data_IF_925618533645
#
_entry.id   IF_925618533645
#
_cell.length_a   1.000
_cell.length_b   1.000
_cell.length_c   1.000
_cell.angle_alpha   90.00
_cell.angle_beta   90.00
_cell.angle_gamma   90.00
#
_symmetry.space_group_name_H-M   'P 1'
#
loop_
_entity.id
_entity.type
_entity.pdbx_description
1 polymer ?
#
# COMPACT_ATOMS: atom_id res chain seq x y z
N UNK A 1 10.65 3.48 -5.35
CA UNK A 1 9.96 2.16 -6.11
C UNK A 1 9.08 2.14 -3.86
N UNK A 2 7.23 2.36 -4.10
CA UNK A 2 7.35 1.68 -2.91
C UNK A 2 6.64 0.51 -3.25
N UNK A 3 6.66 -0.25 -1.75
CA UNK A 3 6.66 -1.64 -1.55
C UNK A 3 5.72 -2.21 -1.59
N UNK A 4 4.07 -1.52 -1.19
CA UNK A 4 2.91 -2.05 -1.54
C UNK A 4 2.05 -3.20 -2.45
N UNK A 5 2.70 -3.42 -3.79
CA UNK A 5 2.41 -4.84 -3.97
C UNK A 5 2.61 -6.07 -3.44
N UNK A 6 3.76 -5.65 -3.54
CA UNK A 6 4.48 -6.83 -2.57
C UNK A 6 3.90 -7.14 -1.05
N UNK A 7 3.64 -6.06 -0.26
CA UNK A 7 3.17 -6.23 1.03
C UNK A 7 1.88 -7.15 1.12
N UNK A 8 0.77 -6.42 -0.04
CA UNK A 8 -0.15 -6.51 -0.62
C UNK A 8 -0.59 -8.38 -0.68
N UNK A 9 0.38 -8.79 -1.72
CA UNK A 9 0.53 -10.22 -2.17
C UNK A 9 0.93 -10.76 -1.14
N UNK A 10 1.93 -10.91 -0.23
CA UNK A 10 2.32 -10.88 1.33
C UNK A 10 1.04 -11.26 2.15
N UNK A 11 0.03 -10.59 2.09
CA UNK A 11 -0.78 -10.71 2.78
C UNK A 11 -2.58 -11.52 2.25
N UNK A 12 -2.07 -12.10 1.19
CA UNK A 12 -2.83 -12.48 0.50
C UNK A 12 -4.08 -11.53 0.03
N UNK A 13 -4.06 -10.32 0.44
CA UNK A 13 -5.71 -9.55 -0.23
C UNK A 13 -5.22 -9.15 -1.54
N UNK A 14 -6.61 -8.73 -2.21
CA UNK A 14 -7.07 -8.08 -3.66
C UNK A 14 -6.63 -6.68 -3.58
N UNK A 15 -6.21 -6.07 -4.44
CA UNK A 15 -6.31 -4.89 -4.57
C UNK A 15 -7.53 -3.68 -3.89
N UNK A 16 -8.96 -4.84 -4.09
CA UNK A 16 -10.43 -4.22 -3.85
C UNK A 16 -10.18 -4.49 -2.48
N UNK A 17 -9.51 -5.72 -2.11
CA UNK A 17 -9.87 -5.55 -0.23
C UNK A 17 -8.99 -4.83 0.32
N UNK A 18 -8.18 -4.21 -0.11
CA UNK A 18 -7.18 -3.24 0.54
C UNK A 18 -7.94 -1.96 0.15
N UNK A 19 -8.39 -1.33 -1.17
CA UNK A 19 -9.20 -0.11 -1.01
C UNK A 19 -9.95 -0.27 -0.07
N UNK A 20 -10.86 -1.65 0.23
CA UNK A 20 -12.34 -1.69 0.88
C UNK A 20 -11.76 -1.31 2.85
N UNK A 21 -10.90 -1.92 2.86
CA UNK A 21 -10.16 -1.76 4.28
C UNK A 21 -9.19 0.12 4.64
N UNK A 22 -9.04 0.49 3.72
CA UNK A 22 -8.75 2.11 3.53
C UNK A 22 -9.72 3.29 3.09
N UNK A 23 -10.92 2.99 2.51
CA UNK A 23 -12.50 3.26 2.56
C UNK A 23 -11.55 4.40 1.06
N UNK A 24 -11.23 3.57 0.51
CA UNK A 24 -10.74 4.47 -1.01
C UNK A 24 -11.12 3.81 -2.45
N UNK A 25 -11.10 4.51 -3.28
CA UNK A 25 -11.23 3.89 -4.47
C UNK A 25 -10.13 2.62 -4.73
N UNK A 26 -10.45 1.50 -5.41
CA UNK A 26 -9.11 0.23 -6.07
C UNK A 26 -8.52 0.48 -7.21
N UNK A 27 -8.65 1.92 -7.92
CA UNK A 27 -7.71 2.63 -8.72
C UNK A 27 -7.02 3.28 -7.98
N UNK A 28 -6.70 3.66 -6.94
CA UNK A 28 -6.26 4.25 -5.97
C UNK A 28 -4.73 3.40 -5.67
N UNK A 29 -5.47 2.35 -5.04
CA UNK A 29 -4.22 1.49 -5.00
C UNK A 29 -3.32 1.24 -5.65
N UNK A 30 -3.95 1.01 -6.97
CA UNK A 30 -3.50 0.53 -8.65
C UNK A 30 -2.56 1.11 -8.95
N UNK A 31 -2.90 2.77 -8.65
CA UNK A 31 -1.85 3.91 -9.06
C UNK A 31 -0.57 3.85 -8.14
N UNK A 32 -0.76 3.97 -6.61
CA UNK A 32 0.50 3.55 -5.84
C UNK A 32 1.25 2.03 -6.05
N UNK A 33 0.62 1.30 -6.78
CA UNK A 33 1.38 -0.20 -6.84
C UNK A 33 2.09 0.18 -8.11
N UNK A 34 2.20 0.88 -9.14
CA UNK A 34 2.20 0.86 -10.31
C UNK A 34 3.57 2.46 -10.69
N UNK A 35 3.46 2.96 -9.20
CA UNK A 35 4.27 4.15 -9.16
C UNK A 35 4.06 5.90 -9.89
N UNK A 36 2.76 5.64 -10.28
CA UNK A 36 2.07 6.53 -10.66
C UNK A 36 1.56 7.50 -9.66
N UNK A 37 1.11 7.51 -8.64
CA UNK A 37 0.72 8.44 -7.41
C UNK A 37 1.57 7.95 -6.65
N UNK A 38 1.80 8.87 -5.23
CA UNK A 38 2.21 8.31 -4.17
C UNK A 38 0.80 8.54 -3.43
N UNK A 39 1.17 7.54 -2.44
CA UNK A 39 -0.18 7.53 -0.95
C UNK A 39 0.97 8.55 -0.20
N UNK A 40 -0.37 9.52 0.47
CA UNK A 40 -0.16 10.78 1.06
C UNK A 40 0.32 9.87 2.59
N UNK A 41 0.86 11.33 3.27
CA UNK A 41 1.42 10.97 4.55
C UNK A 41 0.34 10.19 5.77
N UNK A 42 -0.79 11.13 5.56
CA UNK A 42 -2.26 10.74 6.20
C UNK A 42 -2.65 9.32 5.98
N UNK A 43 -2.36 8.26 4.25
CA UNK A 43 -2.86 7.18 4.22
C UNK A 43 -1.94 6.45 4.50
N UNK A 44 -0.59 6.27 4.61
CA UNK A 44 0.61 5.66 5.23
C UNK A 44 0.57 4.75 6.53
N UNK A 45 -0.10 5.40 7.52
CA UNK A 45 -0.43 4.89 8.83
C UNK A 45 -1.68 4.01 8.84
N UNK A 46 -2.46 4.43 7.61
CA UNK A 46 -3.58 3.36 7.64
C UNK A 46 -3.33 1.79 6.86
N UNK A 47 -2.49 2.09 5.73
CA UNK A 47 -1.76 1.14 4.88
C UNK A 47 -0.72 0.39 5.69
N UNK A 48 -0.15 0.76 6.86
CA UNK A 48 0.40 0.11 7.70
C UNK A 48 -0.32 -1.27 8.90
N UNK A 49 -1.08 -0.69 9.13
CA UNK A 49 -2.41 -1.25 9.57
C UNK A 49 -2.82 -2.00 8.93
N UNK A 50 -3.58 -1.74 7.69
CA UNK A 50 -3.97 -2.78 6.47
C UNK A 50 -3.29 -3.90 6.06
N UNK A 51 -2.54 -3.37 6.15
CA UNK A 51 -1.42 -4.74 6.01
C UNK A 51 -0.35 -5.27 6.98
N UNK A 52 -0.78 -4.77 8.16
CA UNK A 52 -0.10 -5.32 9.07
C UNK A 52 1.48 -5.01 9.45
N UNK A 53 1.78 -4.22 8.83
CA UNK A 53 3.85 -4.03 8.46
C UNK A 53 4.15 -2.53 9.20
N UNK A 54 5.25 -2.22 9.13
CA UNK A 54 5.66 -0.66 9.29
C UNK A 54 5.96 -0.03 8.05
N UNK A 55 5.80 1.10 8.39
CA UNK A 55 5.54 2.63 7.18
C UNK A 55 7.16 1.80 6.72
N UNK A 56 8.08 2.09 7.41
CA UNK A 56 9.03 1.85 6.72
C UNK A 56 9.15 0.76 6.01
N UNK A 57 8.82 -0.37 5.86
CA UNK A 57 8.47 -1.40 4.51
C UNK A 57 8.05 -1.38 3.13
N UNK A 58 7.54 -0.01 3.30
CA UNK A 58 7.41 0.43 2.29
C UNK A 58 8.43 1.35 1.15
N UNK A 59 9.64 1.51 1.92
CA UNK A 59 10.35 1.73 1.24
C UNK A 59 11.75 0.77 1.19
N UNK A 60 11.45 0.21 -0.04
CA UNK A 60 12.79 -0.57 0.02
C UNK A 60 14.51 0.68 0.30
N UNK A 61 14.78 0.20 1.29
CA UNK A 61 16.36 0.26 1.28
C UNK A 61 16.84 -0.02 -0.23
N UNK A 62 17.42 0.55 -1.09
CA UNK A 62 18.57 0.31 -2.00
C UNK A 62 19.99 0.44 -0.66
N UNK A 63 19.92 -0.66 -0.74
CA UNK A 63 21.79 -0.71 -0.13
C UNK A 63 22.59 -0.21 -1.38
#
# INVERSE_FOLDING_TARGET
MFNIKELRKKRGITQKQLANKLGIERSRVSQWEIGYCSPKASDLPKIAKALNCRINDFFKNKC
#
